data_IF_622820060548
#
_entry.id   IF_622820060548
#
_cell.length_a   1.000
_cell.length_b   1.000
_cell.length_c   1.000
_cell.angle_alpha   90.00
_cell.angle_beta   90.00
_cell.angle_gamma   90.00
#
_symmetry.space_group_name_H-M   'P 1'
#
loop_
_entity.id
_entity.type
_entity.pdbx_description
1 polymer ?
#
# COMPACT_ATOMS: atom_id res chain seq x y z
N UNK A 1 -0.43 16.31 22.65
CA UNK A 1 -0.09 14.74 22.32
C UNK A 1 -1.00 14.63 21.05
N UNK A 2 -1.94 15.08 20.65
CA UNK A 2 -2.98 14.19 19.80
C UNK A 2 -2.41 15.18 18.07
N UNK A 3 -1.68 16.42 18.43
CA UNK A 3 -1.44 17.06 17.35
C UNK A 3 0.16 16.60 16.48
N UNK A 4 0.88 16.11 17.57
CA UNK A 4 2.09 15.46 17.03
C UNK A 4 2.05 14.19 16.54
N UNK A 5 0.92 13.24 16.74
CA UNK A 5 0.27 11.98 16.04
C UNK A 5 -0.29 12.44 14.62
N UNK A 6 -1.06 13.43 14.46
CA UNK A 6 -1.69 14.18 13.56
C UNK A 6 -0.67 13.98 12.46
N UNK A 7 0.61 14.98 12.42
CA UNK A 7 1.18 15.87 11.82
C UNK A 7 1.97 14.61 10.78
N UNK A 8 2.46 13.73 10.80
CA UNK A 8 2.96 12.96 10.13
C UNK A 8 1.85 11.92 8.73
N UNK A 9 0.63 11.82 9.72
CA UNK A 9 -0.40 11.86 8.96
C UNK A 9 -0.67 12.51 7.96
N UNK A 10 -0.56 13.92 7.71
CA UNK A 10 -0.82 15.21 6.96
C UNK A 10 0.30 15.05 5.94
N UNK A 11 1.36 14.53 6.33
CA UNK A 11 2.76 14.81 5.14
C UNK A 11 2.29 13.29 3.94
N UNK A 12 2.14 12.54 4.92
CA UNK A 12 1.90 11.11 4.06
C UNK A 12 0.12 11.04 3.39
N UNK A 13 -0.55 12.07 3.25
CA UNK A 13 -1.51 12.02 2.57
C UNK A 13 -1.77 12.94 2.14
N UNK A 14 -0.37 14.19 2.00
CA UNK A 14 0.34 15.24 0.93
C UNK A 14 0.87 14.37 0.13
N UNK A 15 1.96 13.26 0.32
CA UNK A 15 2.51 12.67 -0.23
C UNK A 15 1.92 11.50 -1.48
N UNK A 16 1.10 10.95 -0.74
CA UNK A 16 0.15 10.28 -1.68
C UNK A 16 -0.97 10.61 -2.93
N UNK A 17 -1.25 11.91 -2.15
CA UNK A 17 -2.44 12.85 -3.49
C UNK A 17 -1.17 13.72 -4.26
N UNK A 18 0.06 13.72 -4.15
CA UNK A 18 1.05 14.10 -4.98
C UNK A 18 1.67 13.01 -6.41
N UNK A 19 1.71 11.53 -5.51
CA UNK A 19 1.75 10.23 -6.06
C UNK A 19 0.41 9.92 -7.27
N UNK A 20 -0.41 10.08 -6.60
CA UNK A 20 -1.87 9.94 -7.03
C UNK A 20 -1.54 10.47 -8.57
N UNK A 21 -1.48 11.95 -8.79
CA UNK A 21 -1.23 13.11 -9.66
C UNK A 21 -0.15 12.72 -10.31
N UNK A 22 0.78 11.85 -10.17
CA UNK A 22 2.17 11.67 -10.94
C UNK A 22 1.56 10.03 -11.78
N UNK A 23 0.97 9.40 -10.96
CA UNK A 23 0.51 8.13 -11.61
C UNK A 23 -0.49 8.34 -12.88
N UNK A 24 -1.41 9.31 -12.56
CA UNK A 24 -2.94 9.33 -13.24
C UNK A 24 -1.96 10.60 -14.92
N UNK A 25 -1.34 11.27 -14.72
CA UNK A 25 -0.25 11.52 -15.51
C UNK A 25 0.33 10.68 -16.36
N UNK A 26 0.36 9.08 -15.83
CA UNK A 26 1.54 8.34 -16.39
C UNK A 26 0.53 6.96 -17.03
N UNK A 27 -0.91 7.32 -17.13
CA UNK A 27 -2.28 6.81 -17.78
C UNK A 27 -3.14 5.81 -16.32
N UNK A 28 -2.57 6.10 -14.94
CA UNK A 28 -3.43 5.04 -14.24
C UNK A 28 -4.07 6.26 -13.39
N UNK A 29 -5.27 5.37 -13.57
CA UNK A 29 -6.51 6.57 -12.90
C UNK A 29 -6.49 6.37 -11.33
N UNK A 30 -5.92 5.32 -10.75
CA UNK A 30 -6.41 4.94 -9.70
C UNK A 30 -4.72 3.81 -8.73
N UNK A 31 -4.57 3.61 -7.47
CA UNK A 31 -3.57 3.25 -6.88
C UNK A 31 -3.73 2.56 -5.97
N UNK A 32 -3.46 0.92 -5.53
CA UNK A 32 -3.20 0.47 -4.63
C UNK A 32 -2.26 -0.07 -4.25
N UNK A 33 -1.72 0.47 -3.02
CA UNK A 33 -0.99 0.50 -1.85
C UNK A 33 -0.52 -1.26 -1.09
N UNK A 34 -0.01 -1.54 -1.04
CA UNK A 34 -0.07 -3.28 -0.62
C UNK A 34 1.18 -2.72 0.69
N UNK A 35 0.78 -3.30 1.76
CA UNK A 35 2.05 -3.59 2.53
C UNK A 35 2.55 -5.43 2.88
N UNK A 36 3.71 -6.08 2.88
CA UNK A 36 3.73 -6.89 3.08
C UNK A 36 4.83 -7.39 4.03
N UNK A 37 4.17 -8.08 5.12
CA UNK A 37 5.14 -8.27 6.79
C UNK A 37 5.66 -9.68 6.53
N UNK A 38 6.24 -10.14 7.48
CA UNK A 38 6.54 -11.47 8.31
C UNK A 38 7.13 -12.69 7.00
N UNK A 39 7.31 -11.94 5.63
CA UNK A 39 8.54 -13.07 4.99
C UNK A 39 6.82 -13.46 4.34
N UNK A 40 5.90 -13.46 3.83
CA UNK A 40 5.32 -13.62 3.05
C UNK A 40 5.80 -14.56 1.62
N UNK A 41 6.19 -15.68 1.48
CA UNK A 41 6.40 -16.42 0.61
C UNK A 41 6.08 -15.51 -0.60
N UNK A 42 7.01 -15.52 -1.27
CA UNK A 42 6.38 -14.71 -2.63
C UNK A 42 5.73 -15.71 -3.94
N UNK A 43 5.13 -16.89 -3.59
CA UNK A 43 4.71 -17.98 -4.54
C UNK A 43 3.34 -17.49 -5.33
N UNK A 44 2.29 -16.97 -4.57
CA UNK A 44 1.31 -16.32 -4.66
C UNK A 44 1.07 -15.17 -5.12
N UNK A 45 2.05 -14.10 -4.89
CA UNK A 45 1.99 -12.77 -5.14
C UNK A 45 1.90 -12.38 -6.41
N UNK A 46 3.00 -13.00 -7.15
CA UNK A 46 2.84 -12.97 -8.88
C UNK A 46 1.59 -13.21 -9.36
N UNK A 47 0.80 -14.13 -8.82
CA UNK A 47 -0.51 -14.91 -9.83
C UNK A 47 -1.32 -13.70 -9.25
N UNK A 48 -1.63 -13.06 -8.10
CA UNK A 48 -2.15 -11.76 -7.33
C UNK A 48 -1.96 -10.87 -8.25
N UNK A 49 -1.02 -10.19 -8.62
CA UNK A 49 -1.09 -9.19 -9.39
C UNK A 49 -1.06 -9.30 -10.57
N UNK A 50 -1.10 -10.13 -11.17
CA UNK A 50 -1.57 -10.57 -12.95
C UNK A 50 -2.74 -10.52 -12.74
N UNK A 51 -3.61 -11.28 -12.03
CA UNK A 51 -5.14 -10.93 -11.52
C UNK A 51 -5.28 -9.56 -11.77
N UNK A 52 -4.66 -8.98 -10.97
CA UNK A 52 -5.22 -7.55 -10.66
C UNK A 52 -5.45 -6.50 -11.70
N UNK A 53 -4.03 -6.60 -12.75
CA UNK A 53 -3.98 -6.28 -13.63
C UNK A 53 -4.64 -6.60 -14.87
N UNK A 54 -5.11 -7.75 -15.21
CA UNK A 54 -6.07 -8.49 -15.71
C UNK A 54 -7.53 -7.38 -15.69
N UNK A 55 -8.30 -7.19 -14.46
CA UNK A 55 -9.62 -7.13 -13.68
C UNK A 55 -9.26 -5.41 -13.80
N UNK A 56 -8.51 -4.90 -13.74
CA UNK A 56 -8.27 -3.23 -14.04
C UNK A 56 -6.96 -2.77 -14.43
N UNK A 57 -6.64 -2.97 -15.54
CA UNK A 57 -4.93 -2.38 -16.17
C UNK A 57 -5.03 -0.93 -15.56
N UNK A 58 -5.47 -0.44 -15.59
CA UNK A 58 -5.68 1.55 -15.07
C UNK A 58 -5.05 1.65 -13.62
N UNK A 59 -4.87 0.54 -12.82
CA UNK A 59 -4.27 0.37 -11.44
C UNK A 59 -3.00 0.37 -11.28
N UNK A 60 -2.38 1.49 -10.34
CA UNK A 60 -0.87 1.23 -10.25
C UNK A 60 -1.04 0.17 -9.00
N UNK A 61 0.04 -0.74 -9.18
CA UNK A 61 -0.16 -1.99 -8.06
C UNK A 61 1.18 -1.30 -7.26
N UNK A 62 1.14 -0.72 -6.17
CA UNK A 62 2.70 -1.20 -5.23
C UNK A 62 2.93 -1.45 -3.88
N UNK A 63 3.69 -2.58 -4.20
CA UNK A 63 3.99 -2.99 -3.11
C UNK A 63 5.19 -2.02 -1.95
N UNK A 64 4.86 -3.30 -0.57
CA UNK A 64 5.86 -2.60 0.37
C UNK A 64 6.40 -3.24 1.43
N UNK A 65 7.85 -3.85 1.67
CA UNK A 65 7.83 -4.84 2.38
C UNK A 65 8.13 -3.86 3.84
N UNK A 66 7.33 -4.13 4.99
CA UNK A 66 7.74 -3.93 5.80
C UNK A 66 7.35 -4.63 7.34
N UNK A 67 7.76 -4.45 8.71
CA UNK A 67 7.60 -5.19 9.51
C UNK A 67 5.99 -5.01 10.19
N UNK A 68 5.59 -6.16 10.98
CA UNK A 68 4.59 -6.25 11.03
C UNK A 68 3.77 -5.05 11.50
N UNK A 69 4.34 -4.60 12.62
CA UNK A 69 4.12 -3.41 13.57
C UNK A 69 4.35 -2.13 12.68
N UNK A 70 5.05 -2.38 11.64
CA UNK A 70 4.15 -0.97 10.73
C UNK A 70 3.35 -1.27 9.73
N UNK A 71 3.10 -2.17 9.61
CA UNK A 71 2.05 -2.50 8.51
C UNK A 71 0.86 -2.03 9.32
N UNK A 72 0.58 -3.05 10.23
CA UNK A 72 -0.27 -2.53 11.27
C UNK A 72 -0.76 -0.73 11.25
N UNK A 73 0.32 -0.36 11.64
CA UNK A 73 0.23 1.12 11.52
C UNK A 73 0.21 1.80 10.79
N UNK A 74 0.66 1.69 9.58
CA UNK A 74 0.75 1.87 8.35
C UNK A 74 -1.00 1.97 7.62
N UNK A 75 -1.37 0.72 8.04
CA UNK A 75 -3.27 0.60 7.68
C UNK A 75 -4.03 1.49 8.32
N UNK A 76 -4.00 1.65 9.40
CA UNK A 76 -4.71 2.88 10.48
C UNK A 76 -3.99 4.33 10.24
N UNK A 77 -3.01 4.21 9.72
CA UNK A 77 -2.67 5.87 9.23
C UNK A 77 -2.94 6.16 7.54
N UNK A 78 -3.62 5.25 7.20
CA UNK A 78 -3.96 5.03 5.85
C UNK A 78 -2.71 5.21 4.41
N UNK A 79 -1.87 5.07 5.03
CA UNK A 79 -0.73 4.00 4.31
C UNK A 79 -0.35 3.49 3.17
N UNK A 80 -1.27 2.25 3.33
CA UNK A 80 -1.43 1.17 2.79
C UNK A 80 -3.25 0.98 2.90
N UNK A 81 -3.59 0.47 1.66
CA UNK A 81 -4.94 0.19 1.25
C UNK A 81 -4.79 -1.38 1.92
N UNK A 82 -4.51 -2.26 1.91
CA UNK A 82 -3.91 -3.86 2.00
C UNK A 82 -2.98 -4.14 2.91
N UNK A 83 -3.20 -4.98 3.98
CA UNK A 83 -1.41 -5.55 4.00
C UNK A 83 -1.71 -7.34 3.92
N UNK A 84 -0.80 -7.47 3.67
CA UNK A 84 -0.75 -9.13 3.87
C UNK A 84 0.33 -9.66 4.94
N UNK A 85 0.04 -10.75 6.29
CA UNK A 85 1.20 -11.35 6.67
C UNK A 85 1.00 -12.55 7.13
N UNK A 86 2.03 -13.25 7.19
CA UNK A 86 1.48 -14.75 7.57
C UNK A 86 1.20 -14.59 9.14
N UNK A 87 0.08 -15.56 9.49
CA UNK A 87 -0.16 -16.11 10.92
C UNK A 87 0.43 -17.16 11.45
N UNK A 88 1.44 -17.24 12.11
CA UNK A 88 2.12 -18.28 12.45
C UNK A 88 0.83 -19.19 13.22
N UNK A 89 1.27 -20.68 12.79
CA UNK A 89 0.03 -21.41 13.08
C UNK A 89 -0.04 -21.50 14.85
#
# INVERSE_FOLDING_TARGET
MAFLERVPRIFEALKQACDGVKSAASGFQRQLRIALSDGITPSRMPTLLAQCRAEDPEIDVRLFEVPLDQQIKGLHDDLYDVGFSMAEE
#
